data_IF_404620634772
#
_entry.id   IF_404620634772
#
_cell.length_a   1.000
_cell.length_b   1.000
_cell.length_c   1.000
_cell.angle_alpha   90.00
_cell.angle_beta   90.00
_cell.angle_gamma   90.00
#
_symmetry.space_group_name_H-M   'P 1'
#
loop_
_entity.id
_entity.type
_entity.pdbx_description
1 polymer ?
#
# COMPACT_ATOMS: atom_id res chain seq x y z
N UNK A 1 -12.47 21.71 25.97
CA UNK A 1 -11.85 22.11 24.78
C UNK A 1 -12.01 20.56 24.16
N UNK A 2 -12.38 20.22 22.72
CA UNK A 2 -12.54 19.71 21.91
C UNK A 2 -11.23 18.88 21.62
N UNK A 3 -10.53 17.83 22.20
CA UNK A 3 -9.05 17.23 21.66
C UNK A 3 -9.77 16.14 21.42
N UNK A 4 -9.65 16.17 19.76
CA UNK A 4 -10.27 14.92 18.59
C UNK A 4 -8.96 13.44 19.10
N UNK A 5 -10.10 12.79 20.03
CA UNK A 5 -9.44 11.80 20.38
C UNK A 5 -9.11 10.34 19.01
N UNK A 6 -7.72 10.95 18.25
CA UNK A 6 -7.14 9.89 17.70
C UNK A 6 -7.61 8.73 17.92
N UNK A 7 -8.13 7.71 18.04
CA UNK A 7 -8.21 6.13 18.21
C UNK A 7 -6.74 5.39 17.99
N UNK A 8 -5.87 6.19 18.59
CA UNK A 8 -4.17 5.30 18.43
C UNK A 8 -4.81 3.29 18.82
N UNK A 9 -5.11 2.73 17.87
CA UNK A 9 -5.00 1.92 17.81
C UNK A 9 -3.63 1.24 17.73
N UNK A 10 -2.79 0.68 18.92
CA UNK A 10 -1.80 0.19 18.86
C UNK A 10 -0.97 -1.37 17.32
N UNK A 11 -0.23 -0.39 16.75
CA UNK A 11 0.11 -1.32 15.84
C UNK A 11 0.64 -2.41 16.55
N UNK A 12 0.67 -3.43 15.58
CA UNK A 12 1.21 -4.89 15.82
C UNK A 12 2.92 -4.60 15.23
N UNK A 13 3.59 -5.08 16.23
CA UNK A 13 4.71 -5.25 15.94
C UNK A 13 5.16 -6.30 14.61
N UNK A 14 4.86 -5.38 13.45
CA UNK A 14 6.00 -6.47 12.29
C UNK A 14 4.97 -6.04 10.96
N UNK A 15 4.02 -5.59 10.96
CA UNK A 15 2.91 -5.52 9.43
C UNK A 15 3.79 -3.86 9.47
N UNK A 16 4.32 -4.20 8.06
CA UNK A 16 4.45 -2.69 7.45
C UNK A 16 3.12 -1.51 7.10
N UNK A 17 3.43 -0.34 7.29
CA UNK A 17 1.72 0.50 7.47
C UNK A 17 1.97 0.53 5.82
N UNK A 18 1.24 0.87 5.50
CA UNK A 18 0.72 1.41 3.63
C UNK A 18 1.63 2.76 3.67
N UNK A 19 2.06 3.65 4.58
CA UNK A 19 3.04 4.70 4.34
C UNK A 19 4.03 3.59 3.92
N UNK A 20 4.83 2.95 4.87
CA UNK A 20 5.98 2.26 4.39
C UNK A 20 6.15 1.59 2.58
N UNK A 21 4.98 0.42 2.45
CA UNK A 21 4.56 0.45 1.12
C UNK A 21 4.26 1.71 0.31
N UNK A 22 4.34 2.61 0.28
CA UNK A 22 4.23 4.09 -0.40
C UNK A 22 5.80 4.61 -0.61
N UNK A 23 6.24 4.47 0.26
CA UNK A 23 7.90 4.53 0.48
C UNK A 23 8.69 3.85 -0.22
N UNK A 24 8.53 2.49 -0.30
CA UNK A 24 9.21 1.91 -1.38
C UNK A 24 9.40 1.76 -2.83
N UNK A 25 7.43 2.43 -3.27
CA UNK A 25 6.99 2.50 -4.41
C UNK A 25 8.02 3.95 -4.95
N UNK A 26 8.59 4.07 -6.21
CA UNK A 26 9.17 5.11 -7.26
C UNK A 26 7.58 5.78 -7.73
N UNK A 27 7.67 7.02 -7.89
CA UNK A 27 6.92 7.89 -8.45
C UNK A 27 7.05 7.97 -10.17
N UNK A 28 5.85 7.44 -10.79
CA UNK A 28 5.63 6.83 -12.63
C UNK A 28 6.05 6.04 -12.27
N UNK A 29 6.70 4.63 -11.74
CA UNK A 29 7.29 3.53 -12.22
C UNK A 29 5.44 2.25 -11.86
N UNK A 30 5.02 1.22 -12.55
CA UNK A 30 4.22 0.39 -12.32
C UNK A 30 4.89 -0.77 -11.41
N UNK A 31 4.35 -0.83 -9.99
CA UNK A 31 4.32 -2.29 -9.36
C UNK A 31 3.21 -2.57 -9.73
N UNK A 32 3.52 -4.41 -9.65
CA UNK A 32 2.57 -5.14 -9.02
C UNK A 32 2.79 -5.87 -7.51
N UNK A 33 1.67 -6.46 -7.28
CA UNK A 33 1.60 -6.75 -6.04
C UNK A 33 2.63 -7.66 -5.56
N UNK A 34 3.20 -8.63 -6.56
CA UNK A 34 4.05 -9.39 -6.41
C UNK A 34 5.52 -8.56 -6.44
N UNK A 35 5.75 -7.35 -7.12
CA UNK A 35 7.06 -6.63 -6.92
C UNK A 35 7.44 -6.10 -5.61
N UNK A 36 6.27 -5.56 -4.99
CA UNK A 36 6.06 -5.18 -3.70
C UNK A 36 6.26 -6.10 -2.53
N UNK A 37 5.65 -7.39 -2.84
CA UNK A 37 6.10 -8.07 -1.64
C UNK A 37 7.51 -8.80 -2.00
N UNK A 38 8.08 -9.42 -2.88
CA UNK A 38 9.52 -9.53 -2.98
C UNK A 38 10.45 -8.22 -2.18
N UNK A 39 10.17 -7.34 -2.07
CA UNK A 39 10.69 -6.19 -0.77
C UNK A 39 10.46 -6.21 0.05
N UNK A 40 9.30 -6.75 0.59
CA UNK A 40 9.03 -7.04 1.84
C UNK A 40 8.53 -9.01 2.52
N UNK A 41 10.17 -9.21 2.36
CA UNK A 41 9.77 -10.80 3.06
C UNK A 41 9.35 -11.33 4.13
N UNK A 42 9.02 -10.37 4.98
CA UNK A 42 8.03 -10.89 6.20
C UNK A 42 6.46 -10.43 6.11
N UNK A 43 6.33 -10.15 5.19
CA UNK A 43 4.49 -9.39 4.33
C UNK A 43 4.22 -10.72 3.88
N UNK A 44 2.36 -10.68 4.03
CA UNK A 44 1.82 -11.78 3.23
C UNK A 44 1.66 -10.89 1.82
N UNK A 45 1.22 -11.76 0.58
CA UNK A 45 1.04 -11.24 -0.51
C UNK A 45 -0.74 -10.22 -0.11
N UNK A 46 -1.47 -11.13 0.57
CA UNK A 46 -2.31 -10.40 1.08
C UNK A 46 -3.02 -9.19 1.92
N UNK A 47 -1.73 -8.96 2.54
CA UNK A 47 -1.47 -7.72 3.38
C UNK A 47 -1.19 -6.70 2.37
N UNK A 48 -0.20 -6.71 1.79
CA UNK A 48 0.62 -6.08 0.86
C UNK A 48 -0.65 -5.59 0.09
N UNK A 49 -1.76 -6.53 -0.62
CA UNK A 49 -2.36 -5.91 -1.30
C UNK A 49 -3.74 -5.20 -0.75
N UNK A 50 -3.98 -5.17 0.73
CA UNK A 50 -4.89 -4.39 1.48
C UNK A 50 -4.21 -3.52 1.32
N UNK A 51 -3.31 -2.75 1.94
CA UNK A 51 -1.97 -1.35 2.29
C UNK A 51 -2.07 -0.91 0.77
N UNK A 52 -1.85 -1.04 -0.30
CA UNK A 52 -2.12 -0.97 -1.70
C UNK A 52 -3.43 -0.26 -1.85
N UNK A 53 -4.46 -0.92 -1.32
CA UNK A 53 -6.19 -0.47 -1.87
C UNK A 53 -5.98 0.63 -0.89
N UNK A 54 -5.86 0.39 0.61
CA UNK A 54 -5.77 1.51 0.96
C UNK A 54 -5.23 2.98 0.71
N UNK A 55 -4.14 2.57 0.18
CA UNK A 55 -3.23 4.02 -0.42
C UNK A 55 -3.86 4.70 -2.09
N UNK A 56 -4.55 3.71 -2.56
CA UNK A 56 -5.34 3.78 -3.81
C UNK A 56 -6.63 4.95 -3.37
N UNK A 57 -7.22 4.28 -2.22
CA UNK A 57 -8.56 4.77 -1.33
C UNK A 57 -8.18 5.93 -0.75
N UNK A 58 -7.34 6.22 -0.44
CA UNK A 58 -6.33 7.57 0.40
C UNK A 58 -6.33 8.79 -0.93
N UNK A 59 -5.80 8.08 -2.72
CA UNK A 59 -5.92 8.61 -3.62
C UNK A 59 -4.20 9.20 -3.81
N UNK A 60 -3.40 8.14 -2.65
CA UNK A 60 -1.97 8.46 -2.53
C UNK A 60 -1.31 7.42 -4.12
N UNK A 61 -2.08 6.61 -4.51
CA UNK A 61 -1.47 5.89 -5.58
C UNK A 61 -3.00 5.55 -6.51
N UNK A 62 -2.46 5.43 -7.96
CA UNK A 62 -3.51 4.83 -8.39
C UNK A 62 -3.21 2.89 -9.12
N UNK A 63 -4.53 2.77 -9.23
CA UNK A 63 -4.69 1.02 -10.08
C UNK A 63 -5.01 1.26 -10.95
N UNK A 64 -4.52 0.21 -11.96
CA UNK A 64 -5.17 -0.36 -13.03
C UNK A 64 -5.03 -1.83 -13.67
N UNK A 65 -6.05 -2.14 -13.98
CA UNK A 65 -6.22 -3.43 -14.15
C UNK A 65 -6.28 -3.51 -15.98
N UNK A 66 -5.09 -4.32 -15.70
CA UNK A 66 -4.66 -4.42 -17.87
C UNK A 66 -5.54 -5.05 -18.21
N UNK A 67 -5.70 -6.33 -17.96
CA UNK A 67 -6.39 -7.75 -18.55
C UNK A 67 -6.42 -8.96 -17.26
N UNK A 68 -6.51 -9.86 -17.86
CA UNK A 68 -6.49 -11.55 -17.15
C UNK A 68 -5.82 -11.33 -15.96
N UNK A 69 -5.70 -11.18 -14.51
CA UNK A 69 -5.34 -11.29 -13.62
C UNK A 69 -3.74 -10.05 -13.14
N UNK A 70 -3.88 -9.13 -14.32
CA UNK A 70 -2.59 -8.52 -14.12
C UNK A 70 -3.51 -7.07 -13.33
N UNK A 71 -2.81 -6.46 -11.98
CA UNK A 71 -3.05 -5.28 -11.77
C UNK A 71 -2.09 -4.31 -11.47
N UNK A 72 -2.07 -3.18 -11.93
CA UNK A 72 -0.81 -2.30 -11.61
C UNK A 72 -0.74 -1.37 -11.12
N UNK A 73 -0.25 -1.02 -9.91
CA UNK A 73 -0.04 0.41 -9.24
C UNK A 73 0.64 1.01 -9.30
N UNK A 74 0.48 2.46 -9.53
CA UNK A 74 1.69 3.18 -9.53
C UNK A 74 1.52 4.94 -8.95
N UNK A 75 2.26 5.89 -8.29
CA UNK A 75 1.98 6.65 -7.84
C UNK A 75 2.05 8.09 -8.93
N UNK A 76 0.85 8.52 -8.96
CA UNK A 76 0.92 9.47 -10.16
C UNK A 76 1.12 10.81 -9.83
N UNK A 77 2.11 11.30 -11.18
CA UNK A 77 2.77 12.37 -11.04
C UNK A 77 1.75 13.32 -10.47
#
# INVERSE_FOLDING_TARGET
MADSQANSVPRQPGEPPPEQVYAEMNPCEPYSVSNIVDTFEDTSRWTVQRRLNTLVEDGKISKKKHGENRVSYWIPK
#
